data_IF_246240138222
#
_entry.id   IF_246240138222
#
_cell.length_a   1.000
_cell.length_b   1.000
_cell.length_c   1.000
_cell.angle_alpha   90.00
_cell.angle_beta   90.00
_cell.angle_gamma   90.00
#
_symmetry.space_group_name_H-M   'P 1'
#
loop_
_entity.id
_entity.type
_entity.pdbx_description
1 polymer ?
#
# COMPACT_ATOMS: atom_id res chain seq x y z
N UNK A 1 -9.24 -7.61 -3.27
CA UNK A 1 -8.93 -7.21 -2.17
C UNK A 1 -7.39 -7.41 -1.70
N UNK A 2 -6.98 -6.81 -0.80
CA UNK A 2 -5.88 -6.75 -0.48
C UNK A 2 -5.00 -7.94 0.33
N UNK A 3 -4.03 -8.63 -0.64
CA UNK A 3 -3.79 -9.97 -0.03
C UNK A 3 -2.89 -9.82 0.51
N UNK A 4 -1.56 -9.04 0.27
CA UNK A 4 -0.60 -9.07 1.28
C UNK A 4 0.26 -7.57 0.50
N UNK A 5 1.24 -6.86 2.13
CA UNK A 5 1.95 -5.69 1.69
C UNK A 5 3.14 -6.52 1.22
N UNK A 6 3.54 -6.52 0.11
CA UNK A 6 5.25 -6.79 -0.56
C UNK A 6 6.28 -6.08 -0.15
N UNK A 7 5.73 -4.50 0.01
CA UNK A 7 6.82 -3.72 0.43
C UNK A 7 6.16 -2.61 1.07
N UNK A 8 6.90 -1.47 1.57
CA UNK A 8 6.40 -0.04 2.10
C UNK A 8 8.21 1.09 2.36
N UNK A 9 7.76 1.84 1.50
CA UNK A 9 8.70 2.87 1.15
C UNK A 9 8.16 4.21 1.57
N UNK A 10 9.20 5.08 1.95
CA UNK A 10 8.39 6.32 2.85
C UNK A 10 9.40 7.30 1.59
N UNK A 11 7.88 8.37 0.91
CA UNK A 11 8.36 8.89 0.19
C UNK A 11 8.63 10.17 0.94
N UNK A 12 9.73 10.43 1.27
CA UNK A 12 9.82 11.74 2.53
C UNK A 12 10.04 12.72 1.05
N UNK A 13 8.80 14.09 1.25
CA UNK A 13 8.68 15.29 0.33
C UNK A 13 9.17 16.29 1.06
N UNK A 14 9.45 17.75 0.61
CA UNK A 14 10.18 18.86 1.26
C UNK A 14 9.29 18.96 2.56
N UNK A 15 7.91 18.47 2.58
CA UNK A 15 7.01 19.32 3.93
C UNK A 15 6.43 18.04 4.82
N UNK A 16 6.31 16.72 4.08
CA UNK A 16 5.73 15.40 4.48
C UNK A 16 6.41 14.32 3.96
N UNK A 17 6.07 13.41 4.54
CA UNK A 17 6.36 12.26 4.49
C UNK A 17 5.26 11.18 4.21
N UNK A 18 5.38 10.72 3.37
CA UNK A 18 3.77 9.64 2.95
C UNK A 18 4.37 8.54 2.64
N UNK A 19 3.94 7.48 3.46
CA UNK A 19 3.77 5.83 3.43
C UNK A 19 3.64 5.53 2.06
N UNK A 20 3.69 4.91 1.11
CA UNK A 20 3.41 4.30 0.25
C UNK A 20 3.76 2.69 0.68
N UNK A 21 2.76 1.89 0.18
CA UNK A 21 3.37 0.37 0.59
C UNK A 21 2.58 -0.22 -0.99
N UNK A 22 3.29 -1.75 -1.21
CA UNK A 22 2.75 -2.30 -2.85
C UNK A 22 2.27 -3.32 -2.38
N UNK A 23 0.92 -3.64 -2.53
CA UNK A 23 0.22 -3.99 -2.10
C UNK A 23 -0.45 -5.11 -3.38
N UNK A 24 0.06 -6.69 -2.75
CA UNK A 24 -0.47 -7.99 -3.83
C UNK A 24 -1.77 -7.59 -3.46
N UNK A 25 -2.74 -7.76 -4.77
CA UNK A 25 -4.53 -7.86 -4.66
C UNK A 25 -4.59 -9.49 -4.80
N UNK A 26 -5.85 -10.03 -4.21
CA UNK A 26 -5.90 -11.62 -4.82
C UNK A 26 -6.83 -11.56 -6.02
N UNK A 27 -5.89 -12.35 -6.55
CA UNK A 27 -5.77 -12.97 -7.47
C UNK A 27 -4.78 -12.12 -8.69
N UNK A 28 -4.39 -11.64 -8.16
CA UNK A 28 -2.97 -10.94 -9.48
C UNK A 28 -1.77 -11.53 -8.83
N UNK A 29 -1.54 -11.71 -9.59
CA UNK A 29 0.44 -12.04 -9.96
C UNK A 29 0.84 -10.94 -8.98
N UNK A 30 1.85 -11.14 -8.64
CA UNK A 30 3.37 -10.31 -7.66
C UNK A 30 3.30 -8.84 -8.48
N UNK A 31 3.70 -9.70 -9.90
CA UNK A 31 4.08 -8.83 -10.61
C UNK A 31 2.86 -7.14 -10.90
N UNK A 32 1.31 -7.33 -11.01
CA UNK A 32 0.35 -6.44 -11.11
C UNK A 32 0.18 -6.04 -9.52
N UNK A 33 1.03 -6.49 -8.84
CA UNK A 33 1.16 -5.85 -7.07
C UNK A 33 1.24 -4.06 -7.47
N UNK A 34 0.11 -2.99 -6.84
CA UNK A 34 0.01 -2.05 -7.28
C UNK A 34 0.66 -1.42 -6.41
N UNK A 35 1.37 0.32 -6.22
CA UNK A 35 1.68 1.22 -5.42
C UNK A 35 1.00 1.92 -4.78
N UNK A 36 0.15 1.67 -3.26
CA UNK A 36 -0.97 2.69 -2.49
C UNK A 36 -0.07 3.56 -1.91
N UNK A 37 -1.14 4.70 -1.15
CA UNK A 37 -0.85 4.85 -0.07
C UNK A 37 -1.12 4.30 1.08
N UNK A 38 -0.34 4.32 2.20
CA UNK A 38 -1.25 4.14 3.64
C UNK A 38 -2.39 4.27 4.20
N UNK A 39 -2.48 5.86 3.64
CA UNK A 39 -3.52 6.48 3.64
C UNK A 39 -4.96 5.89 3.30
N UNK A 40 -4.58 5.59 1.55
CA UNK A 40 -5.90 5.32 0.79
C UNK A 40 -6.41 4.21 1.30
N UNK A 41 -5.19 2.90 1.63
CA UNK A 41 -5.28 1.71 1.94
C UNK A 41 -5.76 1.84 3.43
N UNK A 42 -5.51 2.46 4.41
CA UNK A 42 -6.86 2.49 5.66
C UNK A 42 -8.28 3.44 5.47
N UNK A 43 -8.19 4.06 4.76
CA UNK A 43 -9.74 4.88 3.99
C UNK A 43 -10.54 3.41 3.73
N UNK A 44 -9.58 3.08 2.63
CA UNK A 44 -11.00 1.83 1.43
C UNK A 44 -10.84 0.37 1.97
N UNK A 45 -9.47 -0.25 3.01
CA UNK A 45 -9.38 -1.19 3.60
C UNK A 45 -9.09 -0.61 5.28
N UNK A 46 -9.95 -0.46 6.18
CA UNK A 46 -9.14 -0.12 7.44
C UNK A 46 -8.86 -1.39 8.66
N UNK A 47 -8.98 -2.48 8.04
CA UNK A 47 -8.95 -3.62 8.67
C UNK A 47 -7.64 -4.42 7.92
N UNK A 48 -7.16 -3.85 7.19
CA UNK A 48 -6.07 -4.60 6.26
C UNK A 48 -4.78 -4.10 6.94
N UNK A 49 -4.69 -2.55 7.42
CA UNK A 49 -3.59 -1.97 8.49
C UNK A 49 -3.53 -2.36 9.21
N UNK A 50 -2.78 -2.93 10.03
CA UNK A 50 -2.41 -3.69 11.32
C UNK A 50 -2.88 -1.70 12.42
#
# INVERSE_FOLDING_TARGET
>A
EPEAILDRQDKVMRKKTIPFIKILWRNLPEREATWETEESIRTSYPYFLP
#
